data_IF_099974713358
#
_entry.id   IF_099974713358
#
_cell.length_a   1.000
_cell.length_b   1.000
_cell.length_c   1.000
_cell.angle_alpha   90.00
_cell.angle_beta   90.00
_cell.angle_gamma   90.00
#
_symmetry.space_group_name_H-M   'P 1'
#
loop_
_entity.id
_entity.type
_entity.pdbx_description
1 polymer ?
#
# COMPACT_ATOMS: atom_id res chain seq x y z
N UNK A 1 20.37 26.95 -34.78
CA UNK A 1 20.85 25.92 -35.76
C UNK A 1 21.61 24.75 -35.64
N UNK A 2 23.17 24.85 -35.29
CA UNK A 2 23.97 23.46 -35.25
C UNK A 2 23.08 22.34 -34.59
N UNK A 3 22.85 22.40 -33.49
CA UNK A 3 22.49 21.57 -32.75
C UNK A 3 20.87 20.30 -33.10
N UNK A 4 20.13 21.17 -34.29
CA UNK A 4 19.11 20.88 -34.81
C UNK A 4 19.41 19.53 -36.01
N UNK A 5 20.80 20.02 -36.64
CA UNK A 5 21.55 18.74 -37.26
C UNK A 5 22.09 18.12 -36.83
N UNK A 6 22.32 18.18 -35.69
CA UNK A 6 22.92 17.05 -34.91
C UNK A 6 22.04 16.09 -34.88
N UNK A 7 20.71 16.35 -34.25
CA UNK A 7 19.97 15.46 -34.01
C UNK A 7 19.62 14.69 -35.39
N UNK A 8 19.37 15.52 -36.32
CA UNK A 8 18.62 15.18 -37.52
C UNK A 8 20.02 13.92 -38.23
N UNK A 9 21.28 14.56 -38.12
CA UNK A 9 22.15 13.08 -38.38
C UNK A 9 22.07 11.77 -37.44
N UNK A 10 21.80 11.94 -35.85
CA UNK A 10 21.88 10.78 -35.20
C UNK A 10 20.43 9.93 -35.46
N UNK A 11 19.16 10.59 -35.85
CA UNK A 11 18.17 9.86 -36.22
C UNK A 11 18.53 9.32 -37.53
N UNK A 12 18.68 9.73 -38.82
CA UNK A 12 19.32 9.28 -39.96
C UNK A 12 19.92 7.63 -39.79
N UNK A 13 21.26 8.20 -38.91
CA UNK A 13 21.87 6.91 -38.45
C UNK A 13 21.37 5.93 -37.52
N UNK A 14 20.16 6.33 -36.66
CA UNK A 14 19.42 5.19 -36.48
C UNK A 14 18.72 4.32 -37.43
N UNK A 15 18.28 5.25 -38.15
CA UNK A 15 17.60 4.61 -39.28
C UNK A 15 18.19 3.63 -40.22
N UNK A 16 19.40 3.98 -40.54
CA UNK A 16 20.20 2.79 -41.43
C UNK A 16 20.93 1.64 -40.66
N UNK A 17 21.28 1.79 -39.18
CA UNK A 17 21.54 0.48 -38.30
C UNK A 17 20.28 0.47 -38.04
N UNK A 18 18.93 0.20 -37.77
CA UNK A 18 17.55 -0.33 -36.90
C UNK A 18 18.20 -1.01 -36.13
N UNK A 19 18.56 -2.39 -36.41
CA UNK A 19 19.07 -3.32 -35.61
C UNK A 19 19.96 -3.92 -34.51
N UNK A 20 20.99 -2.70 -34.44
CA UNK A 20 21.87 -2.26 -33.62
C UNK A 20 21.34 -1.34 -32.24
N UNK A 21 20.48 -0.09 -33.39
CA UNK A 21 19.69 0.66 -32.18
C UNK A 21 19.20 0.18 -31.52
N UNK A 22 18.18 -0.70 -32.01
CA UNK A 22 17.22 -1.87 -31.40
C UNK A 22 18.03 -2.81 -29.63
N UNK A 23 18.84 -2.92 -30.56
CA UNK A 23 19.90 -3.99 -29.26
C UNK A 23 20.42 -3.08 -28.33
N UNK A 24 20.76 -2.30 -28.63
CA UNK A 24 21.28 -0.93 -27.83
C UNK A 24 20.20 -0.28 -26.95
N UNK A 25 19.21 0.63 -27.38
CA UNK A 25 17.98 0.77 -26.75
C UNK A 25 17.71 0.06 -26.22
N UNK A 26 17.31 -1.12 -26.17
CA UNK A 26 16.51 -2.68 -25.19
C UNK A 26 17.25 -2.23 -23.96
N UNK A 27 18.57 -2.45 -23.40
CA UNK A 27 18.47 -2.21 -22.41
C UNK A 27 18.27 -0.99 -21.07
N UNK A 28 18.22 -0.05 -21.92
CA UNK A 28 17.75 1.53 -21.45
C UNK A 28 15.93 0.76 -21.31
N UNK A 29 15.77 0.65 -22.72
CA UNK A 29 13.87 -0.14 -22.26
C UNK A 29 13.55 -0.14 -21.50
N UNK A 30 14.20 -0.92 -21.15
CA UNK A 30 14.08 -2.57 -19.65
C UNK A 30 14.30 -2.04 -18.63
N UNK A 31 15.60 -1.47 -18.28
CA UNK A 31 15.39 -0.72 -17.27
C UNK A 31 14.40 0.31 -16.96
N UNK A 32 14.60 1.30 -17.80
CA UNK A 32 13.42 2.57 -17.73
C UNK A 32 11.87 1.95 -17.61
N UNK A 33 11.08 0.98 -18.18
CA UNK A 33 10.41 0.10 -17.76
C UNK A 33 9.98 -0.41 -16.79
N UNK A 34 11.08 -1.30 -15.98
CA UNK A 34 11.79 -1.89 -14.57
C UNK A 34 11.44 -0.87 -13.71
N UNK A 35 12.20 0.25 -13.64
CA UNK A 35 12.06 1.15 -12.69
C UNK A 35 10.52 1.63 -12.70
N UNK A 36 9.94 2.27 -13.43
CA UNK A 36 8.55 3.25 -13.69
C UNK A 36 7.65 2.27 -12.98
N UNK A 37 7.93 1.00 -13.67
CA UNK A 37 6.65 -0.10 -13.02
C UNK A 37 6.59 0.11 -11.81
N UNK A 38 7.76 -0.71 -11.38
CA UNK A 38 8.20 -0.81 -9.56
C UNK A 38 8.09 -0.07 -9.07
N UNK A 39 8.59 1.34 -9.18
CA UNK A 39 8.08 2.64 -7.94
C UNK A 39 6.46 2.60 -8.35
N UNK A 40 5.58 2.72 -9.39
CA UNK A 40 4.27 2.48 -9.91
C UNK A 40 3.59 1.51 -8.77
N UNK A 41 3.94 0.42 -9.25
CA UNK A 41 3.47 -1.06 -8.06
C UNK A 41 3.67 -0.59 -5.93
N UNK A 42 4.64 -0.26 -5.75
CA UNK A 42 5.28 0.19 -4.49
C UNK A 42 3.98 1.63 -3.94
N UNK A 43 4.06 2.38 -4.91
CA UNK A 43 2.96 3.61 -4.55
C UNK A 43 1.87 3.17 -4.65
N UNK A 44 1.14 2.73 -5.55
CA UNK A 44 -0.09 1.79 -5.58
C UNK A 44 -0.68 1.02 -4.76
N UNK A 45 0.20 0.41 -4.00
CA UNK A 45 0.31 -0.69 -2.96
C UNK A 45 0.38 0.15 -1.88
N UNK A 46 1.12 1.27 -1.61
CA UNK A 46 1.32 2.09 -0.24
C UNK A 46 -0.48 2.64 -0.05
N UNK A 47 -0.90 3.53 -1.57
CA UNK A 47 -1.66 4.05 -1.87
C UNK A 47 -3.43 3.29 -0.76
N UNK A 48 -3.37 1.74 -1.57
CA UNK A 48 -4.36 0.65 -1.18
C UNK A 48 -4.30 0.53 0.10
N UNK A 49 -3.45 0.54 0.80
CA UNK A 49 -3.49 0.16 2.13
C UNK A 49 -3.36 1.02 3.16
N UNK A 50 -3.10 2.86 2.58
CA UNK A 50 -3.34 4.09 3.36
C UNK A 50 -5.23 4.24 3.31
N UNK A 51 -5.78 3.93 1.95
CA UNK A 51 -7.07 3.63 1.93
C UNK A 51 -7.71 2.84 2.74
N UNK A 52 -7.47 1.71 2.70
CA UNK A 52 -8.14 1.17 3.43
C UNK A 52 -7.83 0.95 4.81
N UNK A 53 -6.84 1.62 5.34
CA UNK A 53 -6.43 2.08 6.89
C UNK A 53 -7.37 3.51 7.17
N UNK A 54 -7.12 4.29 6.21
CA UNK A 54 -7.98 6.00 6.37
C UNK A 54 -9.91 5.37 6.44
N UNK A 55 -9.82 4.38 5.75
CA UNK A 55 -11.10 3.78 5.38
C UNK A 55 -11.88 3.28 7.19
N UNK A 56 -11.04 2.92 8.27
CA UNK A 56 -11.39 1.99 9.01
C UNK A 56 -11.16 3.60 10.82
N UNK A 57 -10.84 4.45 10.36
CA UNK A 57 -10.84 5.78 11.02
C UNK A 57 -9.12 5.91 11.47
N UNK A 58 -8.66 7.30 11.40
CA UNK A 58 -7.54 7.95 11.41
C UNK A 58 -6.79 7.46 12.64
N UNK A 59 -7.36 8.19 13.74
CA UNK A 59 -7.39 7.94 15.10
C UNK A 59 -7.54 6.83 15.92
N UNK A 60 -7.88 5.84 15.13
CA UNK A 60 -7.89 4.94 16.43
C UNK A 60 -6.71 3.60 17.14
N UNK A 61 -7.37 3.45 17.88
CA UNK A 61 -6.44 2.64 18.98
C UNK A 61 -7.57 1.13 18.79
N UNK A 62 -6.71 0.66 19.08
CA UNK A 62 -7.32 -1.27 19.61
C UNK A 62 -6.53 -1.47 20.65
N UNK A 63 -7.18 -1.99 21.73
CA UNK A 63 -6.40 -2.76 23.00
C UNK A 63 -6.97 -4.28 23.02
N UNK A 64 -6.41 -5.10 22.42
CA UNK A 64 -6.57 -6.51 22.35
C UNK A 64 -5.92 -7.35 23.68
N UNK A 65 -6.57 -8.34 24.45
CA UNK A 65 -6.00 -9.22 25.00
C UNK A 65 -4.66 -9.74 24.80
N UNK A 66 -4.05 -9.62 26.39
CA UNK A 66 -2.53 -10.21 25.64
C UNK A 66 -2.23 -11.42 25.86
N UNK A 67 -1.04 -12.40 25.33
CA UNK A 67 -1.25 -13.94 25.17
C UNK A 67 -1.24 -14.35 26.74
N UNK A 68 -1.97 -15.37 27.22
CA UNK A 68 -1.26 -16.49 27.93
C UNK A 68 -0.52 -16.95 28.19
N UNK A 69 0.55 -17.39 28.49
CA UNK A 69 1.64 -18.14 28.93
C UNK A 69 1.31 -19.30 29.53
N UNK A 70 0.99 -20.61 29.23
CA UNK A 70 1.05 -21.33 29.87
C UNK A 70 2.49 -22.71 29.66
N UNK A 71 2.87 -23.16 30.70
CA UNK A 71 4.15 -23.77 30.70
C UNK A 71 5.08 -23.42 29.98
N UNK A 72 5.48 -22.31 29.58
CA UNK A 72 6.54 -21.52 29.06
C UNK A 72 6.43 -21.60 27.31
N UNK A 73 5.26 -21.51 26.96
CA UNK A 73 4.50 -21.45 25.87
C UNK A 73 3.31 -20.33 25.81
N UNK A 74 3.87 -19.27 25.19
CA UNK A 74 2.81 -17.86 24.80
C UNK A 74 1.56 -18.68 23.49
N UNK A 75 0.27 -18.77 23.80
CA UNK A 75 -0.95 -18.75 22.85
C UNK A 75 -1.37 -18.01 22.05
N UNK A 76 -0.41 -17.04 21.89
CA UNK A 76 -0.73 -15.67 21.05
C UNK A 76 -1.28 -14.64 21.96
N UNK A 77 -1.17 -13.70 21.13
CA UNK A 77 -2.34 -12.32 21.02
C UNK A 77 -3.69 -12.90 21.33
N UNK A 78 -4.46 -11.92 22.37
CA UNK A 78 -6.07 -12.25 21.88
C UNK A 78 -6.26 -13.41 23.47
N UNK A 79 -5.34 -14.73 23.73
CA UNK A 79 -5.56 -15.64 24.25
C UNK A 79 -5.95 -14.92 26.08
N UNK A 80 -5.70 -13.82 26.21
CA UNK A 80 -5.69 -13.98 27.86
C UNK A 80 -6.93 -13.32 28.80
N UNK A 81 -7.98 -13.15 27.35
CA UNK A 81 -9.56 -12.69 28.04
C UNK A 81 -9.51 -11.89 29.28
N UNK A 82 -8.38 -11.26 29.40
CA UNK A 82 -8.45 -10.40 30.67
C UNK A 82 -9.37 -9.20 30.79
N UNK A 83 -9.22 -8.46 29.43
CA UNK A 83 -10.18 -7.16 29.14
C UNK A 83 -11.64 -7.44 29.65
N UNK A 84 -12.27 -6.48 30.24
CA UNK A 84 -14.03 -6.45 31.15
C UNK A 84 -14.31 -5.13 30.72
N UNK A 85 -15.90 -5.41 31.04
CA UNK A 85 -16.48 -3.83 30.75
C UNK A 85 -16.35 -3.12 31.79
N UNK A 86 -15.71 -3.42 32.86
CA UNK A 86 -15.34 -2.38 33.83
C UNK A 86 -13.82 -2.00 33.67
N UNK A 87 -13.08 -2.40 32.79
CA UNK A 87 -12.26 -1.79 32.15
C UNK A 87 -12.65 -0.39 30.89
N UNK A 88 -13.65 -0.67 30.43
CA UNK A 88 -14.06 0.07 29.10
C UNK A 88 -14.71 1.37 29.88
N UNK A 89 -15.24 0.97 31.40
CA UNK A 89 -16.20 2.42 31.98
C UNK A 89 -14.88 3.08 32.61
N UNK A 90 -13.79 2.44 33.24
CA UNK A 90 -12.08 3.07 33.55
C UNK A 90 -11.68 3.94 32.20
N UNK A 91 -11.64 3.25 31.25
CA UNK A 91 -11.20 4.12 30.21
C UNK A 91 -11.94 5.18 29.98
N UNK A 92 -13.31 4.88 29.86
CA UNK A 92 -14.50 6.05 29.71
C UNK A 92 -14.14 7.27 30.74
N UNK A 93 -13.79 7.27 32.03
CA UNK A 93 -13.47 8.37 32.74
C UNK A 93 -12.45 9.56 32.28
N UNK A 94 -12.50 10.15 31.73
CA UNK A 94 -12.22 11.72 31.39
C UNK A 94 -11.45 12.46 31.78
N UNK A 95 -11.50 12.11 33.04
CA UNK A 95 -10.29 12.49 34.46
C UNK A 95 -9.61 11.82 34.45
N UNK A 96 -9.02 10.54 34.05
CA UNK A 96 -8.13 10.10 33.97
C UNK A 96 -7.54 9.56 32.83
N UNK A 97 -8.29 10.26 31.65
CA UNK A 97 -8.27 10.18 30.42
C UNK A 97 -8.60 10.95 29.22
N UNK A 98 -7.80 12.29 29.48
CA UNK A 98 -8.88 13.20 29.00
C UNK A 98 -8.44 13.30 27.08
N UNK A 99 -6.93 12.14 26.70
CA UNK A 99 -6.96 12.54 25.44
C UNK A 99 -7.64 11.64 24.65
N UNK A 100 -8.57 10.78 25.24
CA UNK A 100 -9.46 9.61 24.34
C UNK A 100 -10.82 10.25 24.12
N UNK A 101 -11.89 10.41 23.45
CA UNK A 101 -12.69 10.91 22.54
C UNK A 101 -14.45 10.15 22.85
N UNK A 102 -13.77 8.61 22.10
CA UNK A 102 -14.69 8.04 22.57
C UNK A 102 -14.15 6.40 23.11
N UNK A 103 -15.16 5.30 23.57
CA UNK A 103 -14.64 4.30 23.78
C UNK A 103 -15.68 3.24 23.81
N UNK A 104 -15.28 2.35 22.83
CA UNK A 104 -16.20 1.51 22.21
C UNK A 104 -15.66 -0.28 22.65
N UNK A 105 -16.66 -0.74 23.49
CA UNK A 105 -16.16 -2.20 23.85
C UNK A 105 -16.72 -3.38 22.87
N UNK A 106 -15.84 -3.99 22.22
CA UNK A 106 -16.21 -5.45 21.08
C UNK A 106 -16.24 -6.34 21.61
N UNK A 107 -17.57 -7.47 21.05
CA UNK A 107 -16.85 -8.62 21.58
C UNK A 107 -17.83 -9.65 20.46
N UNK A 108 -16.73 -10.81 19.97
CA UNK A 108 -16.85 -11.02 18.64
C UNK A 108 -16.97 -12.51 18.40
N UNK A 109 -17.74 -13.33 17.96
CA UNK A 109 -17.76 -14.32 17.40
C UNK A 109 -18.49 -14.76 16.35
N UNK A 110 -17.91 -16.28 15.85
CA UNK A 110 -18.03 -16.56 14.12
C UNK A 110 -19.60 -17.56 15.20
N UNK A 111 -20.65 -17.47 14.17
CA UNK A 111 -21.83 -18.07 13.86
C UNK A 111 -22.39 -17.97 12.94
N UNK A 112 -23.53 -18.77 12.66
CA UNK A 112 -24.35 -19.08 11.89
C UNK A 112 -25.51 -17.88 11.55
N UNK A 113 -25.29 -17.41 10.43
CA UNK A 113 -26.69 -16.71 10.28
C UNK A 113 -27.43 -17.70 9.14
N UNK A 114 -29.13 -17.62 9.51
CA UNK A 114 -29.71 -18.13 8.20
C UNK A 114 -31.10 -16.83 8.21
N UNK A 115 -31.49 -17.06 6.76
CA UNK A 115 -32.76 -16.28 5.94
C UNK A 115 -33.30 -17.31 5.11
N UNK A 116 -34.79 -17.28 5.36
CA UNK A 116 -35.18 -18.15 4.15
C UNK A 116 -34.09 -19.75 3.94
N UNK A 117 -33.73 -20.24 4.82
CA UNK A 117 -32.92 -21.50 4.14
C UNK A 117 -31.38 -21.15 3.99
N UNK A 118 -31.18 -19.93 3.35
CA UNK A 118 -29.78 -19.42 3.29
C UNK A 118 -29.25 -19.28 4.38
N UNK A 119 -27.74 -20.59 4.23
CA UNK A 119 -27.23 -20.35 5.60
C UNK A 119 -26.00 -19.84 5.45
N UNK A 120 -25.08 -18.57 5.99
CA UNK A 120 -24.02 -18.18 6.25
C UNK A 120 -23.31 -18.20 7.69
N UNK A 121 -22.29 -18.51 7.35
CA UNK A 121 -21.56 -18.47 8.51
C UNK A 121 -20.39 -17.47 8.88
N UNK A 122 -20.45 -16.20 9.58
CA UNK A 122 -19.87 -15.45 9.33
C UNK A 122 -19.84 -14.58 11.10
N UNK A 123 -18.63 -13.82 10.66
CA UNK A 123 -18.46 -13.17 12.08
C UNK A 123 -19.68 -11.97 12.76
N UNK A 124 -20.13 -11.94 14.17
CA UNK A 124 -21.34 -11.42 14.70
C UNK A 124 -20.57 -11.01 15.64
N UNK A 125 -20.45 -9.61 15.59
CA UNK A 125 -19.73 -8.15 16.67
C UNK A 125 -20.88 -7.42 17.51
N UNK A 126 -20.69 -7.63 18.81
CA UNK A 126 -21.53 -7.05 19.83
C UNK A 126 -20.86 -5.90 19.87
N UNK A 127 -21.70 -4.61 20.13
CA UNK A 127 -20.78 -3.57 20.25
C UNK A 127 -22.29 -2.47 20.77
N UNK A 128 -21.51 -1.00 20.74
CA UNK A 128 -22.61 -0.07 21.16
C UNK A 128 -22.53 0.96 19.87
N UNK A 129 -23.30 1.83 19.96
CA UNK A 129 -23.95 2.93 19.04
C UNK A 129 -23.04 4.17 18.81
N UNK A 130 -21.50 4.31 19.45
CA UNK A 130 -20.55 4.50 19.25
C UNK A 130 -19.93 3.82 17.81
N UNK A 131 -19.95 2.77 17.85
CA UNK A 131 -18.97 1.76 17.17
C UNK A 131 -19.11 2.65 15.82
N UNK A 132 -19.77 2.90 15.13
CA UNK A 132 -20.19 3.33 14.15
C UNK A 132 -19.16 4.62 13.48
N UNK A 133 -19.51 5.06 15.01
CA UNK A 133 -18.68 6.92 14.77
C UNK A 133 -17.11 6.32 14.73
N UNK A 134 -16.68 5.31 15.56
CA UNK A 134 -15.25 5.12 16.18
C UNK A 134 -14.69 4.55 14.79
N UNK A 135 -15.59 3.80 14.01
CA UNK A 135 -15.25 3.34 12.59
C UNK A 135 -14.95 3.62 11.71
N UNK A 136 -15.81 5.01 11.66
CA UNK A 136 -16.70 5.91 10.13
C UNK A 136 -17.23 5.09 9.75
N UNK A 137 -18.57 3.98 9.81
CA UNK A 137 -19.46 3.53 9.29
C UNK A 137 -20.32 4.39 8.64
N UNK A 138 -20.56 4.22 7.68
CA UNK A 138 -21.73 5.01 6.87
C UNK A 138 -23.07 4.00 6.61
N UNK A 139 -24.49 4.45 7.26
CA UNK A 139 -25.79 2.97 6.96
C UNK A 139 -26.13 3.32 5.44
N UNK A 140 -25.93 2.65 4.48
CA UNK A 140 -26.92 2.42 3.36
C UNK A 140 -27.73 3.11 3.74
N UNK A 141 -28.68 1.96 4.60
CA UNK A 141 -30.56 1.78 4.40
C UNK A 141 -30.82 1.31 6.18
N UNK A 142 -31.70 2.10 6.60
CA UNK A 142 -31.92 1.68 7.90
C UNK A 142 -31.35 2.65 9.02
N UNK A 143 -30.96 2.17 10.21
CA UNK A 143 -30.12 3.03 11.20
C UNK A 143 -29.13 2.42 11.77
N UNK A 144 -27.93 2.63 12.58
CA UNK A 144 -27.26 1.83 13.43
C UNK A 144 -27.68 1.75 14.59
N UNK A 145 -27.43 0.73 15.32
CA UNK A 145 -27.65 0.64 16.76
C UNK A 145 -27.81 1.67 17.66
N UNK A 146 -28.83 1.88 18.75
CA UNK A 146 -29.16 2.96 19.60
C UNK A 146 -28.36 2.96 20.56
N UNK A 147 -27.95 3.47 22.04
CA UNK A 147 -27.77 2.88 23.42
C UNK A 147 -29.24 2.63 23.93
N UNK A 148 -30.06 2.67 23.25
CA UNK A 148 -31.62 2.55 23.85
C UNK A 148 -31.75 1.04 23.70
N UNK A 149 -30.83 0.78 22.52
CA UNK A 149 -31.40 -0.94 22.22
C UNK A 149 -30.22 -1.93 22.96
N UNK A 150 -29.12 -1.20 23.17
CA UNK A 150 -28.07 -1.53 23.67
C UNK A 150 -28.58 -1.93 25.08
N UNK A 151 -29.26 -1.19 25.91
CA UNK A 151 -29.40 -0.79 27.35
C UNK A 151 -30.84 -2.05 27.25
N UNK A 152 -31.51 -2.01 26.46
CA UNK A 152 -32.62 -3.02 26.24
C UNK A 152 -32.76 -4.23 26.34
N UNK A 153 -31.11 -4.24 25.69
CA UNK A 153 -30.84 -5.87 25.32
C UNK A 153 -31.93 -6.48 23.66
N UNK A 154 -32.04 -5.39 22.93
CA UNK A 154 -32.93 -5.79 22.14
C UNK A 154 -32.24 -6.58 20.61
N UNK A 155 -32.95 -7.41 20.26
CA UNK A 155 -32.97 -8.40 19.20
C UNK A 155 -32.78 -7.84 17.94
N UNK A 156 -31.81 -6.80 17.98
CA UNK A 156 -32.00 -6.23 16.68
C UNK A 156 -30.83 -5.98 16.02
N UNK A 157 -30.29 -6.23 14.32
CA UNK A 157 -28.99 -6.28 13.82
C UNK A 157 -28.86 -5.63 12.87
N UNK A 158 -27.56 -4.87 12.54
CA UNK A 158 -26.90 -4.18 11.36
C UNK A 158 -26.57 -5.48 10.77
N UNK A 159 -26.74 -5.23 9.64
CA UNK A 159 -25.71 -6.02 8.34
C UNK A 159 -25.03 -4.83 7.79
N UNK A 160 -23.30 -5.71 7.17
CA UNK A 160 -22.65 -5.90 5.98
C UNK A 160 -22.78 -6.14 4.81
N UNK A 161 -22.53 -4.73 4.09
CA UNK A 161 -23.43 -4.87 2.31
C UNK A 161 -23.24 -6.67 2.05
N UNK A 162 -22.10 -7.15 1.68
CA UNK A 162 -21.52 -7.88 1.59
C UNK A 162 -22.68 -9.29 2.14
N UNK A 163 -22.83 -9.42 3.36
CA UNK A 163 -23.62 -10.24 3.84
C UNK A 163 -24.95 -10.33 3.50
N UNK A 164 -25.19 -8.75 3.71
CA UNK A 164 -26.67 -8.09 3.35
C UNK A 164 -26.87 -8.81 1.84
N UNK A 165 -26.20 -8.70 0.90
CA UNK A 165 -26.75 -9.28 -0.46
C UNK A 165 -26.40 -11.04 -0.35
N UNK A 166 -25.68 -11.35 0.42
CA UNK A 166 -25.38 -12.75 0.16
C UNK A 166 -26.52 -13.54 0.62
N UNK A 167 -27.89 -13.47 1.74
CA UNK A 167 -28.44 -13.73 2.56
C UNK A 167 -30.26 -12.81 2.22
N UNK A 168 -29.81 -12.11 1.25
CA UNK A 168 -31.32 -11.37 0.86
C UNK A 168 -31.16 -11.80 -0.65
N UNK A 169 -30.05 -11.78 -1.50
CA UNK A 169 -29.95 -11.50 -2.73
C UNK A 169 -30.50 -10.39 -3.37
N UNK A 170 -31.57 -9.75 -4.06
CA UNK A 170 -32.30 -8.81 -4.09
C UNK A 170 -33.47 -8.21 -3.36
N UNK A 171 -33.66 -9.21 -2.53
CA UNK A 171 -34.91 -8.44 -1.33
C UNK A 171 -34.19 -7.46 -0.39
N UNK A 172 -35.37 -7.01 -0.48
CA UNK A 172 -34.63 -5.56 0.71
C UNK A 172 -34.77 -6.28 2.30
N UNK A 173 -33.38 -6.03 3.04
CA UNK A 173 -33.24 -6.49 4.37
C UNK A 173 -33.79 -5.95 5.12
N UNK A 174 -33.87 -4.25 5.37
CA UNK A 174 -34.36 -3.53 6.93
C UNK A 174 -35.91 -4.23 7.09
N UNK A 175 -36.17 -4.16 8.50
CA UNK A 175 -37.35 -4.98 8.63
C UNK A 175 -37.86 -6.20 9.03
N UNK A 176 -36.86 -7.74 8.06
CA UNK A 176 -36.87 -8.64 8.02
C UNK A 176 -36.56 -9.18 9.21
N UNK A 177 -36.55 -10.62 9.26
CA UNK A 177 -36.23 -11.42 10.79
C UNK A 177 -35.45 -12.51 10.38
N UNK A 178 -34.24 -12.59 10.47
CA UNK A 178 -32.79 -13.14 10.56
C UNK A 178 -32.49 -13.97 11.75
N UNK A 179 -32.22 -15.29 11.47
CA UNK A 179 -31.21 -16.19 13.01
C UNK A 179 -30.51 -16.00 13.17
N UNK A 180 -30.03 -15.58 14.73
CA UNK A 180 -29.03 -16.02 14.67
C UNK A 180 -28.78 -16.93 15.90
N UNK A 181 -27.76 -18.02 15.77
CA UNK A 181 -27.65 -19.21 16.90
C UNK A 181 -29.17 -19.68 17.20
N UNK A 182 -30.04 -19.37 15.90
CA UNK A 182 -31.45 -20.07 16.23
C UNK A 182 -32.20 -19.17 16.86
N UNK A 183 -31.58 -17.80 17.11
CA UNK A 183 -32.60 -16.68 17.87
C UNK A 183 -33.14 -15.79 16.51
N UNK A 184 -34.32 -15.20 16.76
CA UNK A 184 -34.86 -14.17 15.84
C UNK A 184 -34.37 -12.92 16.07
N UNK A 185 -33.95 -12.35 15.18
CA UNK A 185 -33.11 -10.83 15.32
C UNK A 185 -34.05 -10.15 13.94
N UNK A 186 -34.14 -9.05 14.20
CA UNK A 186 -35.06 -7.92 12.99
C UNK A 186 -33.54 -7.23 12.41
N UNK A 187 -33.64 -7.35 11.40
CA UNK A 187 -32.71 -6.28 10.09
C UNK A 187 -33.18 -4.61 10.64
N UNK A 188 -32.39 -3.87 11.37
CA UNK A 188 -32.35 -2.43 11.40
C UNK A 188 -31.84 -1.82 10.43
N UNK A 189 -30.80 -2.20 10.01
CA UNK A 189 -29.75 -1.47 8.80
C UNK A 189 -29.25 -2.23 8.10
N UNK A 190 -28.54 -1.43 7.21
CA UNK A 190 -27.67 -2.09 6.55
C UNK A 190 -26.19 -1.11 6.09
N UNK A 191 -25.24 -1.65 6.98
CA UNK A 191 -23.90 -0.44 5.95
C UNK A 191 -23.55 -0.19 4.87
N UNK A 192 -22.97 0.76 4.36
CA UNK A 192 -22.58 0.99 2.62
C UNK A 192 -21.46 0.04 3.11
N UNK A 193 -21.55 -0.25 1.47
CA UNK A 193 -19.69 -0.78 1.23
C UNK A 193 -18.88 -0.46 1.64
N UNK A 194 -17.91 -0.56 2.46
CA UNK A 194 -15.88 0.26 2.43
C UNK A 194 -15.25 -0.45 1.76
N UNK A 195 -15.74 -1.54 1.31
CA UNK A 195 -14.76 -2.45 0.26
C UNK A 195 -13.24 -2.71 0.63
N UNK A 196 -13.01 -3.09 2.11
CA UNK A 196 -12.09 -3.64 2.24
C UNK A 196 -11.75 -5.13 2.05
N UNK A 197 -10.35 -5.22 1.57
CA UNK A 197 -10.25 -6.60 1.34
C UNK A 197 -9.49 -7.29 2.21
N UNK A 198 -10.51 -8.75 2.04
CA UNK A 198 -9.69 -9.66 3.35
C UNK A 198 -10.64 -10.05 4.24
N UNK A 199 -10.10 -10.69 5.69
CA UNK A 199 -11.00 -10.98 6.63
C UNK A 199 -11.15 -9.91 7.43
N UNK A 200 -10.42 -8.76 7.01
CA UNK A 200 -11.15 -7.58 8.37
C UNK A 200 -12.23 -6.47 7.37
N UNK A 201 -13.12 -7.00 6.64
CA UNK A 201 -13.97 -5.83 6.03
C UNK A 201 -15.27 -6.17 6.61
N UNK A 202 -15.99 -5.56 7.34
CA UNK A 202 -17.57 -4.71 7.53
C UNK A 202 -18.26 -4.97 6.81
N UNK A 203 -18.26 -5.21 5.22
CA UNK A 203 -19.16 -5.38 4.56
C UNK A 203 -19.63 -7.22 5.05
N UNK A 204 -18.80 -8.02 5.69
CA UNK A 204 -19.44 -9.03 6.08
C UNK A 204 -19.53 -10.07 7.43
N UNK A 205 -19.56 -8.66 8.15
CA UNK A 205 -19.93 -8.69 9.57
C UNK A 205 -21.60 -8.29 10.02
N UNK A 206 -22.00 -8.72 10.94
CA UNK A 206 -23.25 -8.33 11.41
C UNK A 206 -23.07 -7.85 12.76
N UNK A 207 -23.85 -6.86 12.66
CA UNK A 207 -23.61 -5.68 13.99
C UNK A 207 -24.64 -5.91 15.33
N UNK A 208 -24.73 -6.53 16.48
CA UNK A 208 -25.24 -6.41 17.69
C UNK A 208 -25.42 -6.00 18.61
N UNK A 209 -26.34 -5.55 19.64
CA UNK A 209 -25.80 -5.11 21.01
C UNK A 209 -25.10 -6.01 21.90
N UNK A 210 -24.24 -4.99 22.88
CA UNK A 210 -22.70 -6.14 23.10
C UNK A 210 -23.87 -6.96 24.36
N UNK A 211 -24.95 -6.75 25.11
CA UNK A 211 -25.50 -6.97 26.11
C UNK A 211 -25.94 -8.13 25.49
N UNK A 212 -26.39 -8.35 24.14
CA UNK A 212 -27.31 -9.53 23.55
C UNK A 212 -26.15 -10.68 23.15
N UNK A 213 -25.07 -9.90 22.66
CA UNK A 213 -23.94 -10.66 22.63
C UNK A 213 -22.96 -11.56 23.71
N UNK A 214 -23.23 -10.64 24.80
CA UNK A 214 -22.10 -11.41 25.80
C UNK A 214 -22.96 -12.09 26.62
N UNK A 215 -24.23 -12.51 26.80
CA UNK A 215 -25.53 -12.91 27.50
C UNK A 215 -26.23 -14.00 26.93
N UNK A 216 -26.55 -13.75 25.45
CA UNK A 216 -27.84 -14.63 24.81
C UNK A 216 -26.96 -15.18 23.70
N UNK A 217 -26.64 -14.37 22.80
CA UNK A 217 -25.45 -14.96 21.84
C UNK A 217 -24.42 -16.34 22.10
N UNK A 218 -23.48 -15.78 22.50
CA UNK A 218 -22.12 -16.36 22.53
C UNK A 218 -21.43 -16.83 24.53
N UNK A 219 -22.34 -16.26 25.57
CA UNK A 219 -22.59 -16.42 26.88
C UNK A 219 -20.77 -16.81 27.41
N UNK A 220 -20.62 -15.13 27.36
CA UNK A 220 -19.07 -14.35 27.42
C UNK A 220 -18.36 -14.74 28.39
N UNK A 221 -17.74 -15.74 28.74
CA UNK A 221 -16.86 -15.77 30.21
C UNK A 221 -16.66 -14.27 31.00
N UNK A 222 -17.01 -14.53 32.14
CA UNK A 222 -16.49 -13.65 33.38
C UNK A 222 -15.52 -13.79 33.89
N UNK A 223 -14.73 -12.47 34.12
CA UNK A 223 -13.39 -12.51 34.64
C UNK A 223 -13.55 -11.05 35.50
N UNK A 224 -13.31 -11.82 36.95
CA UNK A 224 -13.43 -10.99 38.06
C UNK A 224 -14.63 -10.43 38.68
N UNK A 225 -15.87 -11.48 37.85
CA UNK A 225 -16.98 -10.98 38.17
C UNK A 225 -17.59 -10.29 36.79
N UNK A 226 -17.27 -9.59 35.93
CA UNK A 226 -17.38 -8.63 34.73
C UNK A 226 -17.76 -9.23 33.46
N UNK A 227 -18.30 -9.19 32.73
CA UNK A 227 -17.82 -10.01 30.77
C UNK A 227 -16.82 -9.55 30.06
N UNK A 228 -16.23 -10.02 29.81
CA UNK A 228 -15.44 -10.05 29.04
C UNK A 228 -15.57 -9.51 27.66
N UNK A 229 -14.43 -8.81 26.98
CA UNK A 229 -14.15 -8.15 25.94
C UNK A 229 -13.52 -8.62 24.87
N UNK A 230 -13.81 -8.73 23.41
CA UNK A 230 -12.71 -9.82 22.78
C UNK A 230 -11.39 -8.27 22.21
N UNK A 231 -11.95 -7.20 22.64
CA UNK A 231 -10.79 -5.95 22.14
C UNK A 231 -11.75 -4.27 22.59
N UNK A 232 -11.41 -3.52 22.80
CA UNK A 232 -11.83 -2.51 22.92
C UNK A 232 -11.10 -1.62 21.33
N UNK A 233 -12.42 -0.76 20.84
CA UNK A 233 -11.72 0.36 20.33
C UNK A 233 -11.89 2.10 20.74
N UNK A 234 -10.90 2.75 20.17
CA UNK A 234 -10.54 3.58 21.08
C UNK A 234 -10.40 4.69 20.07
N UNK A 235 -10.92 6.28 20.06
CA UNK A 235 -10.88 7.42 19.51
C UNK A 235 -10.31 8.22 20.23
N UNK A 236 -9.12 8.85 19.62
CA UNK A 236 -8.26 9.60 20.46
C UNK A 236 -8.61 11.21 19.70
N UNK A 237 -8.91 11.98 20.60
CA UNK A 237 -8.84 13.92 20.24
C UNK A 237 -8.36 14.15 18.93
N UNK A 238 -7.03 13.86 18.71
CA UNK A 238 -6.25 14.61 17.72
C UNK A 238 -4.88 12.95 17.53
N UNK A 239 -4.38 13.26 16.14
CA UNK A 239 -3.52 12.16 16.23
C UNK A 239 -2.21 12.43 16.66
N UNK A 240 -1.72 14.09 17.36
CA UNK A 240 -0.90 14.13 18.02
C UNK A 240 -0.88 13.80 19.55
N UNK A 241 -1.92 13.15 19.83
CA UNK A 241 -2.53 12.77 21.61
C UNK A 241 -2.33 11.28 21.35
N UNK A 242 -1.95 10.61 20.69
CA UNK A 242 -1.89 8.95 20.27
C UNK A 242 -1.12 8.72 21.40
N UNK A 243 0.51 9.80 21.48
CA UNK A 243 1.64 8.80 22.16
C UNK A 243 0.42 9.28 24.07
N UNK A 244 0.04 10.16 24.31
CA UNK A 244 -0.60 10.47 25.17
C UNK A 244 -1.95 9.56 26.17
N UNK A 245 -2.62 9.35 24.90
CA UNK A 245 -3.70 8.23 24.87
C UNK A 245 -2.94 6.73 25.19
N UNK A 246 -2.05 6.60 24.51
CA UNK A 246 -1.39 5.29 25.14
C UNK A 246 -0.93 5.03 25.95
N UNK A 247 -0.42 6.25 26.50
CA UNK A 247 0.40 5.83 28.64
C UNK A 247 -0.87 6.02 29.47
N UNK A 248 -2.01 6.54 29.09
CA UNK A 248 -3.07 7.11 29.98
C UNK A 248 -3.93 5.55 29.78
N UNK A 249 -4.08 4.78 28.69
CA UNK A 249 -4.40 3.40 28.72
C UNK A 249 -3.75 2.67 29.73
N UNK A 250 -2.16 2.42 29.47
CA UNK A 250 -0.90 1.85 29.54
C UNK A 250 -1.20 2.02 31.70
N UNK A 251 -1.30 2.75 31.72
CA UNK A 251 -1.69 3.40 33.19
C UNK A 251 -2.80 3.39 33.95
N UNK A 252 -4.02 3.32 33.12
CA UNK A 252 -5.20 3.23 33.36
C UNK A 252 -5.19 1.34 33.90
N UNK A 253 -5.18 0.59 32.73
CA UNK A 253 -5.29 -0.75 32.68
C UNK A 253 -4.12 -1.65 33.32
N UNK A 254 -2.61 -1.13 33.76
CA UNK A 254 -1.97 -1.98 34.84
C UNK A 254 -2.59 -1.71 36.31
N UNK A 255 -2.80 -0.69 37.01
CA UNK A 255 -3.34 -0.31 37.80
C UNK A 255 -5.06 -1.08 37.93
N UNK A 256 -5.84 -1.50 37.26
CA UNK A 256 -6.66 -2.01 36.87
C UNK A 256 -6.61 -3.57 36.71
N UNK A 257 -5.73 -3.95 36.49
CA UNK A 257 -5.17 -5.31 36.69
C UNK A 257 -4.19 -5.62 37.24
N UNK A 258 -3.91 -4.86 38.19
CA UNK A 258 -2.87 -4.88 39.47
C UNK A 258 -1.41 -5.49 39.31
N UNK A 259 -1.37 -5.17 38.03
CA UNK A 259 0.35 -5.49 37.50
C UNK A 259 1.76 -4.49 37.91
N UNK A 260 2.48 -5.20 38.55
CA UNK A 260 3.64 -4.33 39.29
C UNK A 260 4.80 -3.75 37.89
N UNK A 261 5.29 -3.13 38.98
CA UNK A 261 6.29 -2.58 37.07
C UNK A 261 7.46 -3.77 36.73
N UNK A 262 7.39 -4.88 37.57
CA UNK A 262 8.17 -6.08 37.08
C UNK A 262 7.07 -6.81 36.01
N UNK A 263 6.01 -6.33 36.17
CA UNK A 263 5.31 -7.58 34.73
C UNK A 263 4.83 -6.96 34.02
N UNK A 264 4.69 -8.19 32.82
CA UNK A 264 4.71 -7.42 31.15
C UNK A 264 2.93 -7.16 31.50
N UNK A 265 2.42 -6.49 30.21
CA UNK A 265 1.62 -6.22 29.99
C UNK A 265 0.61 -6.75 29.78
N UNK A 266 -0.52 -7.36 30.21
CA UNK A 266 -1.25 -8.70 29.55
C UNK A 266 -2.90 -7.84 28.70
N UNK A 267 -2.25 -7.31 28.01
CA UNK A 267 -2.91 -6.39 26.39
C UNK A 267 -1.51 -5.96 25.71
N UNK A 268 -2.03 -5.64 24.76
CA UNK A 268 -1.46 -5.11 23.42
C UNK A 268 -2.15 -3.72 23.03
N UNK A 269 -1.55 -2.58 22.36
CA UNK A 269 -2.28 -1.43 22.19
C UNK A 269 -1.73 -0.99 20.73
N UNK A 270 -2.85 -1.35 20.05
CA UNK A 270 -2.78 -1.61 18.55
C UNK A 270 -3.06 -0.19 18.22
N UNK A 271 -2.05 0.30 17.17
CA UNK A 271 -2.04 1.61 16.97
C UNK A 271 -2.16 1.74 15.47
N UNK A 272 -3.07 1.98 14.81
CA UNK A 272 -3.68 2.33 13.32
C UNK A 272 -2.59 2.89 12.31
N UNK A 273 -1.74 4.27 12.87
CA UNK A 273 -0.72 4.96 12.55
C UNK A 273 0.71 3.84 12.46
N UNK A 274 0.79 3.33 13.41
CA UNK A 274 1.93 2.44 13.16
C UNK A 274 1.74 1.53 12.10
N UNK A 275 1.20 1.09 11.61
CA UNK A 275 0.59 0.13 10.06
C UNK A 275 0.56 1.00 9.00
N UNK A 276 0.59 2.35 9.04
CA UNK A 276 0.74 3.36 8.43
C UNK A 276 2.16 3.31 8.15
N UNK A 277 2.85 3.94 9.14
CA UNK A 277 4.34 4.04 8.85
C UNK A 277 5.37 2.58 8.52
N UNK A 278 4.77 1.42 8.86
CA UNK A 278 5.47 0.13 8.57
C UNK A 278 5.17 -0.06 6.79
N UNK A 279 4.00 0.16 6.80
CA UNK A 279 3.72 0.25 4.96
C UNK A 279 4.42 0.98 4.38
N UNK A 280 4.87 2.26 4.83
CA UNK A 280 5.56 3.50 4.13
C UNK A 280 6.90 2.98 4.07
N UNK A 281 7.54 2.39 5.29
CA UNK A 281 8.96 1.72 5.72
C UNK A 281 9.11 0.68 4.39
N UNK A 282 8.11 -0.22 4.48
CA UNK A 282 8.09 -1.10 3.59
C UNK A 282 7.73 -1.05 2.09
N UNK A 283 7.08 -0.20 1.71
CA UNK A 283 7.30 0.41 0.71
C UNK A 283 8.00 1.04 -0.02
N UNK A 284 8.95 2.23 0.83
CA UNK A 284 10.18 2.46 0.53
C UNK A 284 11.37 1.76 0.40
N UNK A 285 11.44 0.45 1.31
CA UNK A 285 12.68 -0.60 1.31
C UNK A 285 12.61 -1.17 -0.19
N UNK A 286 11.09 -1.62 -0.68
CA UNK A 286 11.23 -2.07 -1.66
C UNK A 286 11.11 -1.63 -2.56
N UNK A 287 11.08 0.15 -2.80
CA UNK A 287 11.41 1.20 -4.13
C UNK A 287 13.27 1.28 -3.78
N UNK A 288 13.56 1.10 -2.92
CA UNK A 288 15.00 1.82 -2.69
C UNK A 288 15.73 -0.48 -3.73
N UNK A 289 15.31 -1.22 -3.18
CA UNK A 289 15.56 -2.38 -3.43
C UNK A 289 15.59 -2.54 -5.05
N UNK A 290 14.24 -2.23 -5.71
CA UNK A 290 14.06 -2.23 -6.81
C UNK A 290 14.42 -1.31 -7.53
N UNK A 291 14.50 0.18 -7.24
CA UNK A 291 15.70 1.12 -7.79
C UNK A 291 16.91 0.97 -7.88
N UNK A 292 17.64 0.11 -6.94
CA UNK A 292 18.86 -0.89 -7.65
C UNK A 292 19.04 -1.97 -8.37
N UNK A 293 17.92 -2.78 -8.58
CA UNK A 293 17.94 -3.71 -9.62
C UNK A 293 17.96 -2.65 -11.30
N UNK A 294 16.78 -1.86 -10.99
CA UNK A 294 16.82 -0.74 -12.31
C UNK A 294 18.16 -0.27 -12.53
N UNK A 295 18.39 0.36 -11.72
CA UNK A 295 20.33 1.10 -11.28
C UNK A 295 21.48 -0.56 -12.12
N UNK A 296 21.32 -1.05 -12.18
CA UNK A 296 21.99 -2.70 -12.57
C UNK A 296 21.92 -2.67 -14.06
N UNK A 297 20.12 -2.61 -14.60
CA UNK A 297 19.57 -2.90 -15.42
C UNK A 297 20.40 -1.60 -16.62
N UNK A 298 20.25 -0.84 -15.91
CA UNK A 298 20.67 1.00 -16.83
C UNK A 298 22.16 0.74 -17.48
N UNK A 299 22.81 0.14 -15.92
CA UNK A 299 24.55 -0.10 -16.30
C UNK A 299 25.08 -1.08 -17.20
N UNK A 300 23.82 -2.20 -17.61
CA UNK A 300 24.17 -3.16 -18.66
C UNK A 300 23.84 -2.50 -19.58
N UNK A 301 22.57 -1.80 -19.81
CA UNK A 301 22.42 -1.11 -20.94
C UNK A 301 23.22 0.16 -21.26
N UNK A 302 23.73 0.77 -20.63
CA UNK A 302 24.78 1.95 -20.52
C UNK A 302 26.10 1.12 -21.08
N UNK A 303 26.80 0.31 -20.96
CA UNK A 303 27.83 -0.91 -21.79
C UNK A 303 27.53 -1.35 -22.67
N UNK A 304 26.32 -1.46 -23.22
CA UNK A 304 25.63 -1.94 -24.24
C UNK A 304 26.08 -0.59 -25.57
N UNK A 305 25.23 0.52 -25.08
CA UNK A 305 25.49 2.06 -25.86
C UNK A 305 27.13 2.36 -25.96
N UNK A 306 27.87 1.90 -24.95
CA UNK A 306 29.04 2.39 -24.76
C UNK A 306 30.15 1.67 -25.82
N UNK A 307 29.45 0.08 -26.48
CA UNK A 307 30.18 -0.75 -26.89
C UNK A 307 30.10 -0.67 -28.03
N UNK A 308 28.81 -0.42 -28.12
CA UNK A 308 28.21 -0.02 -30.09
C UNK A 308 28.57 1.37 -30.52
N UNK A 309 28.67 2.38 -29.81
CA UNK A 309 29.53 3.87 -30.00
C UNK A 309 31.27 3.83 -30.80
N UNK A 310 31.52 2.38 -29.99
CA UNK A 310 32.72 2.29 -29.59
C UNK A 310 33.01 1.95 -31.72
N UNK A 311 32.23 0.93 -31.82
CA UNK A 311 32.30 -0.41 -32.99
C UNK A 311 31.66 1.05 -33.81
N UNK A 312 30.42 1.84 -33.52
CA UNK A 312 30.49 2.91 -34.52
C UNK A 312 31.48 4.36 -35.33
N UNK A 313 32.32 4.43 -34.20
CA UNK A 313 33.67 5.48 -34.12
C UNK A 313 34.25 4.80 -34.98
N UNK A 314 34.32 3.26 -34.82
CA UNK A 314 35.36 2.74 -35.71
C UNK A 314 35.13 2.33 -37.41
N UNK A 315 33.79 1.99 -37.34
CA UNK A 315 32.94 2.14 -38.43
C UNK A 315 33.38 3.59 -39.80
N UNK A 316 33.12 5.12 -38.50
CA UNK A 316 33.49 6.07 -39.26
C UNK A 316 34.87 6.72 -39.16
N UNK A 317 35.48 5.55 -38.98
CA UNK A 317 37.00 6.32 -38.71
C UNK A 317 37.46 7.12 -40.03
N UNK A 318 36.94 6.94 -41.13
CA UNK A 318 37.83 7.40 -42.41
C UNK A 318 36.79 8.82 -42.42
N UNK A 319 35.57 9.26 -42.28
CA UNK A 319 34.91 9.90 -41.77
C UNK A 319 35.73 11.25 -41.07
N UNK A 320 35.50 10.64 -39.83
CA UNK A 320 36.28 11.70 -38.88
C UNK A 320 37.47 12.22 -39.17
N UNK A 321 38.00 11.59 -39.82
CA UNK A 321 39.52 11.74 -40.35
C UNK A 321 39.34 12.85 -41.76
N UNK A 322 38.49 12.71 -42.12
CA UNK A 322 38.36 13.63 -43.70
C UNK A 322 37.65 15.26 -42.29
N UNK A 323 36.77 14.82 -41.68
CA UNK A 323 36.24 15.90 -41.16
C UNK A 323 37.34 16.77 -40.58
N UNK A 324 38.75 16.09 -39.48
CA UNK A 324 39.81 16.90 -38.79
C UNK A 324 40.66 17.37 -40.07
N UNK A 325 40.79 16.50 -41.08
CA UNK A 325 42.01 16.90 -42.15
C UNK A 325 41.19 18.78 -42.51
N UNK A 326 39.67 19.16 -42.84
CA UNK A 326 39.40 20.09 -43.24
C UNK A 326 39.30 21.37 -42.22
N UNK A 327 39.88 20.54 -40.77
CA UNK A 327 39.85 21.46 -39.59
C UNK A 327 38.69 21.95 -38.37
N UNK A 328 37.79 20.52 -38.49
CA UNK A 328 36.97 20.28 -37.88
C UNK A 328 37.62 20.56 -35.82
N UNK A 329 37.16 20.84 -34.87
CA UNK A 329 37.44 21.28 -33.78
C UNK A 329 37.15 19.80 -32.93
N UNK A 330 37.87 19.19 -32.13
CA UNK A 330 37.65 18.32 -31.21
C UNK A 330 36.46 18.25 -30.90
N UNK A 331 35.81 19.47 -29.77
CA UNK A 331 34.73 19.26 -29.25
C UNK A 331 33.41 19.34 -30.18
N UNK A 332 33.44 19.62 -32.07
CA UNK A 332 32.43 19.13 -32.60
C UNK A 332 32.26 17.97 -32.89
N UNK A 333 33.27 17.09 -33.04
CA UNK A 333 33.15 15.41 -33.22
C UNK A 333 32.92 15.30 -31.57
N UNK A 334 33.19 15.48 -30.57
CA UNK A 334 33.02 15.26 -29.02
C UNK A 334 31.52 15.01 -29.07
N UNK A 335 30.58 16.63 -29.13
CA UNK A 335 29.66 16.88 -29.33
C UNK A 335 28.94 15.75 -30.24
N UNK A 336 29.27 15.84 -30.89
CA UNK A 336 28.47 14.72 -32.06
C UNK A 336 27.94 13.27 -31.49
N UNK A 337 28.79 12.84 -31.12
CA UNK A 337 29.18 11.28 -30.57
C UNK A 337 28.35 11.75 -29.47
N UNK A 338 28.18 12.79 -28.99
CA UNK A 338 27.58 12.40 -27.17
C UNK A 338 26.25 13.52 -27.46
N UNK A 339 25.99 13.49 -28.71
CA UNK A 339 24.02 14.11 -28.71
C UNK A 339 23.58 13.23 -29.24
N UNK A 340 24.48 11.99 -30.22
CA UNK A 340 24.12 10.68 -30.70
C UNK A 340 23.74 9.59 -29.55
N UNK A 341 24.54 9.75 -28.62
CA UNK A 341 23.85 8.67 -27.06
C UNK A 341 22.68 9.76 -26.58
N UNK A 342 22.86 10.42 -26.68
CA UNK A 342 21.92 11.21 -25.51
C UNK A 342 20.48 11.11 -26.55
N UNK A 343 20.49 11.39 -27.78
CA UNK A 343 19.44 11.00 -28.73
C UNK A 343 18.79 9.24 -28.44
N UNK A 344 19.91 8.39 -28.29
CA UNK A 344 19.36 6.75 -28.40
C UNK A 344 18.62 6.69 -26.86
N UNK A 345 19.37 7.05 -26.24
CA UNK A 345 19.13 7.17 -24.30
C UNK A 345 17.39 8.17 -24.37
N UNK A 346 17.35 8.64 -24.82
CA UNK A 346 16.51 9.41 -24.74
C UNK A 346 15.12 8.85 -25.23
N UNK A 347 15.26 8.56 -26.97
CA UNK A 347 14.32 7.35 -27.16
C UNK A 347 13.89 6.35 -26.66
N UNK A 348 15.28 5.81 -25.98
CA UNK A 348 14.98 4.48 -25.47
C UNK A 348 14.22 4.26 -23.91
N UNK A 349 13.88 5.69 -23.70
CA UNK A 349 13.46 6.36 -22.21
C UNK A 349 12.12 6.20 -22.49
N UNK A 350 11.66 6.86 -23.34
CA UNK A 350 10.14 7.14 -23.85
C UNK A 350 9.20 6.37 -24.06
N UNK A 351 10.07 5.12 -25.14
CA UNK A 351 9.57 3.86 -25.30
C UNK A 351 9.57 2.67 -24.01
N UNK A 352 10.67 3.14 -22.93
CA UNK A 352 10.55 2.59 -21.53
C UNK A 352 9.08 2.97 -20.70
N UNK A 353 8.86 4.20 -20.82
CA UNK A 353 7.74 4.63 -19.98
C UNK A 353 6.43 4.57 -21.17
N UNK A 354 6.51 4.38 -21.78
CA UNK A 354 5.44 3.85 -22.97
C UNK A 354 5.42 2.26 -22.43
N UNK A 355 6.05 1.36 -22.18
CA UNK A 355 5.88 -0.08 -21.83
C UNK A 355 5.28 0.16 -20.45
N UNK A 356 6.14 0.92 -19.37
CA UNK A 356 5.70 0.96 -17.95
C UNK A 356 3.72 1.04 -18.19
N UNK A 357 3.38 2.41 -18.61
CA UNK A 357 1.92 2.50 -19.12
C UNK A 357 1.33 0.79 -19.64
N UNK A 358 2.03 0.39 -20.86
CA UNK A 358 1.20 -0.78 -21.15
C UNK A 358 1.14 -2.17 -19.91
N UNK A 359 2.28 -2.05 -19.29
CA UNK A 359 2.02 -3.19 -17.64
C UNK A 359 0.90 -2.64 -16.89
N UNK A 360 0.91 -1.65 -16.86
CA UNK A 360 -0.25 -0.74 -15.92
C UNK A 360 -1.63 -1.06 -16.68
N UNK A 361 -1.51 -0.86 -17.41
CA UNK A 361 -2.80 -1.30 -18.33
C UNK A 361 -3.64 -2.77 -18.07
N UNK A 362 -2.47 -3.88 -18.23
CA UNK A 362 -2.66 -4.91 -18.54
C UNK A 362 -2.54 -5.74 -16.84
N UNK A 363 -2.16 -5.03 -16.05
CA UNK A 363 -2.04 -5.73 -14.88
C UNK A 363 -3.23 -6.13 -14.36
N UNK A 364 -4.49 -5.06 -13.81
CA UNK A 364 -6.10 -5.04 -13.29
C UNK A 364 -7.00 -6.52 -14.53
N UNK A 365 -6.31 -6.45 -15.76
CA UNK A 365 -7.13 -7.14 -16.86
C UNK A 365 -6.63 -8.60 -16.44
N UNK A 366 -5.38 -8.87 -15.63
CA UNK A 366 -4.84 -10.23 -15.27
C UNK A 366 -5.05 -10.52 -13.99
N UNK A 367 -6.17 -9.85 -13.01
CA UNK A 367 -6.65 -9.64 -12.18
C UNK A 367 -5.92 -9.26 -11.05
N UNK A 368 -4.84 -8.96 -11.18
CA UNK A 368 -4.32 -7.80 -9.72
C UNK A 368 -5.21 -7.06 -9.52
N UNK A 369 -5.01 -6.83 -7.96
CA UNK A 369 -5.98 -6.43 -7.12
C UNK A 369 -5.80 -4.91 -6.75
N UNK A 370 -4.19 -4.83 -7.30
CA UNK A 370 -3.77 -3.32 -7.13
C UNK A 370 -3.41 -2.31 -8.71
N UNK A 371 -3.68 -0.99 -8.32
CA UNK A 371 -3.26 -0.30 -9.29
C UNK A 371 -1.86 0.00 -9.46
N UNK A 372 -1.26 0.40 -10.39
CA UNK A 372 -0.06 0.74 -10.84
C UNK A 372 -0.33 2.49 -10.77
N UNK A 373 0.04 3.11 -10.05
CA UNK A 373 0.56 4.77 -9.68
C UNK A 373 1.91 5.33 -10.51
N UNK A 374 1.39 5.59 -12.36
CA UNK A 374 2.30 6.18 -12.47
C UNK A 374 2.46 8.11 -12.46
N UNK A 375 3.16 8.38 -11.13
CA UNK A 375 3.60 9.68 -11.30
C UNK A 375 4.72 10.40 -12.36
N UNK A 376 4.11 11.83 -12.72
CA UNK A 376 5.01 12.40 -13.36
C UNK A 376 6.18 12.44 -12.67
N UNK A 377 6.25 12.53 -11.18
CA UNK A 377 7.81 12.73 -11.22
C UNK A 377 8.57 11.02 -10.99
N UNK A 378 8.17 10.16 -11.15
CA UNK A 378 8.80 8.95 -11.53
C UNK A 378 9.48 9.39 -13.04
N UNK A 379 8.55 9.54 -13.80
CA UNK A 379 9.27 9.81 -15.30
C UNK A 379 10.29 10.90 -15.60
N UNK A 380 9.91 11.94 -14.84
CA UNK A 380 11.18 12.99 -14.67
C UNK A 380 12.50 12.52 -14.38
N UNK A 381 11.97 11.44 -13.33
CA UNK A 381 13.16 10.76 -12.58
C UNK A 381 14.13 9.82 -13.81
N UNK A 382 13.12 8.58 -13.77
CA UNK A 382 13.28 8.06 -15.23
C UNK A 382 14.14 8.73 -16.52
N UNK A 383 13.82 9.75 -16.77
CA UNK A 383 14.42 10.13 -18.33
C UNK A 383 15.75 11.02 -17.78
N UNK A 384 15.34 11.55 -16.59
CA UNK A 384 16.36 12.03 -16.13
C UNK A 384 18.04 11.04 -15.76
N UNK A 385 17.42 9.96 -15.35
CA UNK A 385 18.45 8.70 -14.93
C UNK A 385 19.18 8.07 -16.43
N UNK A 386 17.91 8.27 -17.72
CA UNK A 386 18.61 7.55 -18.87
C UNK A 386 18.71 8.48 -19.93
N UNK A 387 18.76 9.47 -19.63
CA UNK A 387 20.11 10.77 -20.25
C UNK A 387 21.37 10.77 -19.49
N UNK A 388 21.35 10.55 -17.67
CA UNK A 388 22.57 10.75 -17.48
C UNK A 388 23.04 9.14 -17.50
N UNK A 389 22.69 8.33 -17.53
CA UNK A 389 23.56 6.64 -18.32
C UNK A 389 24.00 7.22 -20.01
N UNK A 390 23.11 7.50 -20.40
CA UNK A 390 23.80 7.96 -22.13
C UNK A 390 24.64 8.99 -21.80
N UNK A 391 24.95 9.92 -20.97
CA UNK A 391 25.69 10.98 -20.75
C UNK A 391 27.26 9.99 -20.15
N UNK A 392 26.89 8.81 -18.99
CA UNK A 392 28.20 8.58 -18.82
C UNK A 392 29.09 8.01 -19.78
N UNK A 393 27.75 7.18 -20.55
CA UNK A 393 28.37 6.00 -21.06
C UNK A 393 28.63 6.39 -22.82
N UNK A 394 28.48 7.36 -22.76
CA UNK A 394 28.60 8.08 -24.36
C UNK A 394 29.84 9.16 -24.23
N UNK A 395 30.28 9.49 -23.51
CA UNK A 395 31.67 10.31 -23.10
C UNK A 395 32.97 9.44 -23.49
N UNK A 396 33.40 8.40 -23.27
CA UNK A 396 34.51 7.46 -23.41
C UNK A 396 34.36 7.39 -24.73
N UNK A 397 33.52 6.67 -25.88
CA UNK A 397 33.84 6.53 -26.94
C UNK A 397 33.96 7.63 -27.97
N UNK A 398 33.07 9.25 -27.24
CA UNK A 398 33.08 10.84 -27.87
C UNK A 398 34.66 10.74 -27.83
N UNK A 399 35.31 10.52 -26.85
CA UNK A 399 36.57 10.92 -26.51
C UNK A 399 37.36 10.23 -27.36
N UNK A 400 37.15 9.06 -27.27
CA UNK A 400 38.45 8.10 -28.78
C UNK A 400 37.78 8.71 -29.58
N UNK A 401 36.90 9.07 -30.05
CA UNK A 401 36.66 9.83 -31.78
C UNK A 401 37.68 10.63 -31.68
N UNK A 402 37.54 11.89 -30.62
CA UNK A 402 38.78 12.71 -30.57
C UNK A 402 39.84 12.60 -30.70
N UNK A 403 39.90 11.74 -30.43
CA UNK A 403 41.81 11.07 -30.73
C UNK A 403 42.25 10.54 -31.94
N UNK A 404 41.61 10.24 -32.92
CA UNK A 404 42.26 9.50 -33.91
C UNK A 404 43.24 10.64 -34.71
N UNK A 405 43.82 10.33 -35.19
CA UNK A 405 45.43 10.91 -36.08
C UNK A 405 44.62 10.88 -37.49
N UNK A 406 44.97 11.93 -38.10
CA UNK A 406 44.01 11.92 -39.08
C UNK A 406 44.42 11.57 -40.07
N UNK A 407 46.16 11.51 -40.45
CA UNK A 407 46.41 10.50 -41.35
C UNK A 407 46.65 9.08 -41.44
N UNK A 408 46.41 8.43 -39.89
CA UNK A 408 46.45 7.31 -39.68
C UNK A 408 44.76 6.82 -40.34
N UNK A 409 43.97 7.93 -39.81
CA UNK A 409 42.26 7.47 -39.97
C UNK A 409 42.04 7.59 -41.57
N UNK A 410 42.75 8.27 -42.48
CA UNK A 410 42.41 8.67 -43.65
C UNK A 410 43.06 7.26 -44.51
N UNK A 411 44.51 6.53 -43.87
CA UNK A 411 44.68 5.60 -44.39
C UNK A 411 43.83 4.11 -43.97
N UNK A 412 43.01 4.07 -43.14
CA UNK A 412 42.17 3.17 -42.97
C UNK A 412 40.88 2.99 -43.69
N UNK A 413 41.17 1.45 -44.57
CA UNK A 413 39.98 1.02 -45.93
C UNK A 413 39.20 0.65 -44.84
#
# INVERSE_FOLDING_TARGET
>A
MKLFRFVQISLESIVTHKLRALLTMLGIIIGVAAVVTTIGIGRGAAANITQSIQSQGVNLLIILPGATSSGGVSQGGGSARTLTMGDVAALQDKTLNPALEQVVPVYSGNTQLVYNGVNNQNSVVGTTAAYASVRDLTVADGSFLTDEQVTQESQVVVLGATLATTLFGNAEPVGQSIRIMGQPFTVIGVLKTTGGVGFSSNDTIAFVPISVAQARLFNAPRYRGEYTVSDINLDVVTADQIPAAEHQIETTLRLRHNLTAADDNDFSIFNQQSLLETAASVSQTMTIFLGAVGAISLLVGGIGIMNIMLVSVTERTHEIGVRRAVGAHDRHILLQFLIEALVLTAIGGVVGIGLSYGVAYLLPLLGASFKVDIEPDSMILAVGVSLASGLIFGIYPAMRATQLDPIEALRYE
#
